data_IF_545490936691
#
_entry.id   IF_545490936691
#
_cell.length_a   1.000
_cell.length_b   1.000
_cell.length_c   1.000
_cell.angle_alpha   90.00
_cell.angle_beta   90.00
_cell.angle_gamma   90.00
#
_symmetry.space_group_name_H-M   'P 1'
#
loop_
_entity.id
_entity.type
_entity.pdbx_description
1 polymer ?
#
# COMPACT_ATOMS: atom_id res chain seq x y z
N UNK A 1 -18.34 1.49 0.08
CA UNK A 1 -17.31 2.59 0.20
C UNK A 1 -17.32 3.58 -0.08
N UNK A 2 -16.98 4.64 0.16
CA UNK A 2 -17.22 5.99 -0.66
C UNK A 2 -15.99 6.62 -0.40
N UNK A 3 -14.95 6.04 -1.32
CA UNK A 3 -13.60 6.44 -1.08
C UNK A 3 -13.68 7.53 -2.28
N UNK A 4 -12.70 8.73 -2.40
CA UNK A 4 -12.15 9.65 -3.43
C UNK A 4 -11.53 9.16 -3.86
N UNK A 5 -12.10 8.90 -5.70
CA UNK A 5 -11.05 7.95 -6.21
C UNK A 5 -10.22 8.75 -6.93
N UNK A 6 -9.04 8.48 -6.83
CA UNK A 6 -7.64 9.44 -7.44
C UNK A 6 -7.40 8.25 -8.39
N UNK A 7 -7.22 8.46 -9.74
CA UNK A 7 -7.03 7.34 -10.73
C UNK A 7 -5.46 7.42 -10.62
N UNK A 8 -5.02 6.10 -11.58
CA UNK A 8 -3.63 5.57 -11.67
C UNK A 8 -2.72 7.63 -12.28
N UNK A 9 -3.49 8.07 -13.43
CA UNK A 9 -2.50 9.25 -14.32
C UNK A 9 -2.94 10.14 -13.49
N UNK A 10 -3.39 10.35 -12.20
CA UNK A 10 -3.53 11.95 -11.25
C UNK A 10 -1.53 11.54 -10.05
N UNK A 11 -2.16 10.06 -9.66
CA UNK A 11 -0.69 9.78 -9.40
C UNK A 11 0.46 10.20 -10.12
N UNK A 12 0.60 9.40 -10.79
CA UNK A 12 1.64 9.56 -11.96
C UNK A 12 2.03 11.04 -12.22
N UNK A 13 0.77 11.54 -12.58
CA UNK A 13 1.07 13.23 -12.97
C UNK A 13 1.80 14.15 -11.35
N UNK A 14 1.26 13.59 -10.26
CA UNK A 14 1.89 14.13 -9.01
C UNK A 14 3.21 13.86 -8.97
N UNK A 15 3.29 12.36 -9.05
CA UNK A 15 4.45 11.93 -8.74
C UNK A 15 5.98 12.51 -9.53
N UNK A 16 5.38 13.21 -11.08
CA UNK A 16 6.35 13.71 -12.16
C UNK A 16 6.69 14.87 -11.54
N UNK A 17 6.50 15.24 -10.71
CA UNK A 17 6.65 17.12 -10.41
C UNK A 17 8.03 16.68 -9.09
N UNK A 18 8.85 17.59 -9.26
CA UNK A 18 10.37 17.49 -7.95
C UNK A 18 9.48 17.43 -6.79
N UNK A 19 8.68 17.83 -6.48
CA UNK A 19 7.81 17.42 -4.77
C UNK A 19 7.56 16.31 -4.83
N UNK A 20 6.68 15.65 -5.77
CA UNK A 20 6.28 14.57 -5.87
C UNK A 20 7.24 13.60 -6.06
N UNK A 21 8.11 13.40 -6.57
CA UNK A 21 9.82 12.73 -6.25
C UNK A 21 10.46 12.56 -5.25
N UNK A 22 10.41 13.90 -4.56
CA UNK A 22 11.23 13.90 -3.03
C UNK A 22 10.23 13.14 -1.72
N UNK A 23 8.89 13.45 -1.93
CA UNK A 23 7.88 12.57 -1.27
C UNK A 23 7.79 11.29 -1.47
N UNK A 24 7.95 10.65 -2.67
CA UNK A 24 7.47 9.38 -2.69
C UNK A 24 8.62 8.98 -2.35
N UNK A 25 10.04 9.39 -2.71
CA UNK A 25 10.99 8.18 -2.42
C UNK A 25 11.71 7.90 -0.68
N UNK A 26 11.46 9.86 -0.22
CA UNK A 26 11.13 9.63 1.38
C UNK A 26 10.22 8.75 1.74
N UNK A 27 9.05 8.39 1.30
CA UNK A 27 7.97 7.99 2.33
C UNK A 27 8.31 6.50 2.10
N UNK A 28 8.97 5.79 0.67
CA UNK A 28 9.15 4.71 0.48
C UNK A 28 10.62 4.05 1.53
N UNK A 29 11.80 5.24 1.64
CA UNK A 29 12.86 4.98 2.29
C UNK A 29 12.38 4.32 3.86
N UNK A 30 11.49 5.31 4.37
CA UNK A 30 10.81 4.97 5.33
C UNK A 30 9.88 3.95 5.56
N UNK A 31 9.29 3.65 4.97
CA UNK A 31 8.97 2.53 4.94
C UNK A 31 9.68 1.21 4.86
N UNK A 32 10.67 1.12 4.40
CA UNK A 32 11.39 0.18 3.76
C UNK A 32 12.13 -0.14 5.10
N UNK A 33 12.47 1.15 6.02
CA UNK A 33 13.56 0.61 6.64
C UNK A 33 12.82 -0.04 8.15
N UNK A 34 11.23 0.13 8.11
CA UNK A 34 10.33 -0.55 9.07
C UNK A 34 10.17 -2.10 8.19
N UNK A 35 10.39 -1.93 7.59
CA UNK A 35 9.64 -3.42 6.96
C UNK A 35 11.11 -4.20 6.56
N UNK A 36 12.04 -4.05 6.84
CA UNK A 36 13.55 -4.82 6.67
C UNK A 36 13.51 -5.47 8.00
N UNK A 37 14.09 -6.72 7.60
CA UNK A 37 14.33 -7.22 7.00
C UNK A 37 12.96 -8.12 6.47
N UNK A 38 12.82 -8.16 5.06
CA UNK A 38 11.60 -8.45 3.87
C UNK A 38 12.31 -9.59 2.98
N UNK A 39 13.81 -10.20 2.56
CA UNK A 39 13.83 -10.85 1.77
C UNK A 39 13.54 -12.55 1.78
N UNK A 40 12.80 -13.21 0.88
CA UNK A 40 12.27 -14.61 0.68
C UNK A 40 10.88 -14.46 1.78
N UNK A 41 10.65 -13.33 2.48
CA UNK A 41 9.44 -12.98 3.35
C UNK A 41 7.94 -13.26 2.01
N UNK A 42 6.78 -14.19 2.68
CA UNK A 42 5.48 -13.68 2.11
C UNK A 42 4.72 -11.98 2.69
N UNK A 43 4.96 -11.09 1.59
CA UNK A 43 4.39 -9.71 2.07
C UNK A 43 2.94 -9.68 1.21
N UNK A 44 2.47 -8.77 1.90
CA UNK A 44 1.38 -8.09 1.08
C UNK A 44 1.32 -6.84 1.66
N UNK A 45 1.11 -6.55 0.17
CA UNK A 45 0.96 -4.82 -0.18
C UNK A 45 -0.58 -4.37 0.03
N UNK A 46 -0.86 -4.18 1.05
CA UNK A 46 -2.71 -3.81 0.97
C UNK A 46 -2.88 -2.55 0.70
N UNK A 47 -3.75 -2.16 -0.24
CA UNK A 47 -3.72 -1.25 -0.92
C UNK A 47 -2.75 -0.43 -1.71
N UNK A 48 -2.29 -1.48 -2.31
CA UNK A 48 -1.29 -1.66 -3.22
C UNK A 48 -0.77 -0.34 -4.39
N UNK A 49 -1.99 0.25 -4.87
CA UNK A 49 -2.12 1.34 -6.15
C UNK A 49 -1.55 0.51 -7.11
N UNK A 50 -1.01 1.72 -7.71
CA UNK A 50 -0.02 1.35 -9.45
C UNK A 50 0.96 0.57 -9.06
N UNK A 51 1.22 0.24 -7.47
CA UNK A 51 2.09 -0.56 -7.55
C UNK A 51 3.70 -0.25 -7.06
N UNK A 52 3.60 1.00 -7.03
CA UNK A 52 5.39 1.19 -6.90
C UNK A 52 6.00 0.77 -5.45
N UNK A 53 5.12 0.57 -4.14
CA UNK A 53 6.06 0.20 -3.32
C UNK A 53 5.94 -1.57 -3.21
N UNK A 54 5.09 -1.79 -3.92
CA UNK A 54 5.32 -3.26 -4.22
C UNK A 54 6.51 -3.70 -5.11
N UNK A 55 6.57 -2.52 -6.35
CA UNK A 55 8.33 -2.68 -7.14
C UNK A 55 9.50 -2.70 -5.93
N UNK A 56 9.39 -1.72 -4.89
CA UNK A 56 10.56 -1.51 -4.06
C UNK A 56 10.95 -2.86 -3.11
N UNK A 57 9.19 -3.42 -3.24
CA UNK A 57 9.62 -4.75 -1.90
C UNK A 57 10.24 -5.55 -2.51
N UNK A 58 9.83 -6.26 -3.46
CA UNK A 58 10.48 -6.82 -4.60
C UNK A 58 12.13 -7.09 -5.10
N UNK A 59 12.62 -5.67 -5.32
CA UNK A 59 13.63 -4.99 -5.31
C UNK A 59 14.82 -5.62 -3.99
N UNK A 60 14.11 -6.07 -2.74
CA UNK A 60 14.55 -6.15 -1.36
C UNK A 60 14.47 -7.73 -1.25
N UNK A 61 13.70 -8.14 -2.55
CA UNK A 61 13.57 -9.99 -2.28
C UNK A 61 12.64 -10.55 -1.70
N UNK A 62 11.45 -9.35 -1.31
CA UNK A 62 10.52 -9.82 -1.11
C UNK A 62 9.33 -10.66 -1.96
N UNK A 63 8.65 -11.59 -1.95
CA UNK A 63 7.50 -12.36 -1.79
C UNK A 63 5.94 -11.65 -1.96
N UNK A 64 5.66 -10.69 -2.93
CA UNK A 64 4.91 -10.00 -2.53
C UNK A 64 3.45 -10.19 -3.73
N UNK A 65 2.61 -10.27 -2.67
CA UNK A 65 1.22 -10.24 -3.23
C UNK A 65 0.84 -8.64 -3.28
N UNK A 66 0.26 -8.39 -4.27
CA UNK A 66 -0.58 -6.83 -3.67
C UNK A 66 -2.11 -7.19 -4.30
N UNK A 67 -3.27 -6.22 -3.24
CA UNK A 67 -4.36 -5.78 -3.11
C UNK A 67 -4.80 -4.62 -2.95
N UNK A 68 -5.75 -4.30 -4.03
CA UNK A 68 -6.21 -3.14 -4.09
C UNK A 68 -7.58 -2.59 -3.92
N UNK A 69 -8.61 -2.30 -4.21
CA UNK A 69 -10.00 -2.08 -4.55
C UNK A 69 -10.43 -1.46 -5.51
N UNK A 70 -9.37 -0.32 -5.96
CA UNK A 70 -9.30 -0.11 -7.46
C UNK A 70 -9.13 -0.73 -8.41
N UNK A 71 -10.46 -1.40 -9.48
CA UNK A 71 -9.58 -1.72 -11.02
C UNK A 71 -8.45 -1.37 -11.66
N UNK A 72 -9.03 0.31 -11.69
CA UNK A 72 -8.13 0.84 -12.80
C UNK A 72 -6.74 0.84 -12.06
N UNK A 73 -6.01 0.94 -10.99
CA UNK A 73 -5.02 0.81 -10.27
C UNK A 73 -4.52 -0.84 -10.45
N UNK A 74 -5.10 -1.79 -10.23
CA UNK A 74 -5.21 -2.92 -10.51
C UNK A 74 -4.29 -2.96 -11.72
N UNK A 75 -5.01 -2.23 -13.01
CA UNK A 75 -4.83 -2.67 -14.33
C UNK A 75 -2.93 -2.52 -14.33
N UNK A 76 -2.95 -0.39 -13.99
CA UNK A 76 -1.91 -0.08 -13.94
C UNK A 76 -0.49 -1.05 -13.42
N UNK A 77 -0.95 -1.65 -12.21
CA UNK A 77 0.08 -2.43 -11.04
C UNK A 77 0.46 -3.70 -12.06
N UNK A 78 -0.42 -4.19 -12.62
CA UNK A 78 -0.21 -5.45 -13.59
C UNK A 78 0.48 -5.08 -14.69
N UNK A 79 0.42 -3.94 -15.65
CA UNK A 79 1.12 -3.21 -16.54
C UNK A 79 2.57 -3.23 -15.91
N UNK A 80 2.95 -2.43 -15.12
CA UNK A 80 4.26 -2.07 -14.61
C UNK A 80 5.01 -3.13 -14.50
N UNK A 81 4.42 -4.51 -13.60
CA UNK A 81 5.04 -5.07 -13.00
C UNK A 81 4.06 -6.72 -13.50
N UNK A 82 4.94 -6.91 -14.27
CA UNK A 82 4.44 -7.96 -15.05
C UNK A 82 4.85 -9.32 -14.20
N UNK A 83 3.84 -10.12 -13.85
CA UNK A 83 4.62 -11.58 -13.05
C UNK A 83 4.05 -11.33 -11.42
N UNK A 84 3.44 -10.68 -11.29
CA UNK A 84 3.15 -10.10 -9.38
C UNK A 84 1.81 -10.55 -9.20
N UNK A 85 1.30 -10.95 -8.24
CA UNK A 85 0.08 -11.24 -7.89
C UNK A 85 -0.41 -10.18 -7.55
N UNK A 86 -1.40 -9.63 -8.29
CA UNK A 86 -2.54 -8.30 -8.11
C UNK A 86 -3.52 -8.62 -8.35
N UNK A 87 -4.49 -8.96 -6.84
CA UNK A 87 -5.81 -9.00 -6.69
C UNK A 87 -6.61 -8.02 -6.10
N UNK A 88 -7.36 -7.43 -7.04
CA UNK A 88 -8.82 -6.61 -7.06
C UNK A 88 -8.96 -7.11 -6.27
N UNK A 89 -10.04 -6.41 -4.36
CA UNK A 89 -10.22 -7.07 -3.41
C UNK A 89 -10.49 -5.47 -2.42
N UNK A 90 -11.29 -5.98 -1.19
CA UNK A 90 -11.58 -5.48 -0.32
C UNK A 90 -10.94 -5.96 1.04
N UNK A 91 -10.48 -4.52 1.58
CA UNK A 91 -9.53 -5.12 2.57
C UNK A 91 -10.05 -5.42 3.89
N UNK A 92 -11.49 -4.82 4.18
CA UNK A 92 -12.13 -5.38 5.05
C UNK A 92 -12.85 -7.38 4.97
N UNK A 93 -12.07 -7.92 3.73
CA UNK A 93 -12.44 -9.08 3.86
C UNK A 93 -11.51 -9.66 2.60
N UNK A 94 -10.37 -10.09 3.22
CA UNK A 94 -9.18 -10.57 2.48
C UNK A 94 -9.45 -11.54 1.68
N UNK A 95 -8.94 -12.07 0.71
CA UNK A 95 -9.16 -13.56 -0.14
C UNK A 95 -7.67 -14.51 -0.01
N UNK A 96 -7.89 -14.01 2.05
CA UNK A 96 -6.35 -14.94 2.14
C UNK A 96 -7.01 -16.41 3.26
N UNK A 97 -5.88 -16.85 3.59
CA UNK A 97 -6.35 -18.14 4.57
C UNK A 97 -5.64 -17.03 5.70
N UNK A 98 -5.98 -17.78 6.94
CA UNK A 98 -5.42 -17.43 8.44
C UNK A 98 -3.91 -17.53 8.47
N UNK A 99 -2.67 -16.86 8.56
CA UNK A 99 -1.15 -16.89 8.68
C UNK A 99 -0.78 -16.91 8.03
N UNK A 100 -1.49 -16.19 6.76
CA UNK A 100 -0.57 -16.86 5.23
C UNK A 100 1.13 -15.65 5.15
N UNK A 101 1.13 -14.55 5.70
CA UNK A 101 1.95 -13.61 5.36
C UNK A 101 2.94 -13.22 6.70
N UNK A 102 4.38 -13.05 5.96
CA UNK A 102 5.05 -12.73 7.18
C UNK A 102 5.40 -11.09 7.72
N UNK A 103 4.22 -10.27 6.80
CA UNK A 103 4.38 -8.42 6.66
C UNK A 103 3.39 -8.24 5.77
N UNK A 104 2.60 -7.46 6.09
CA UNK A 104 1.85 -6.62 5.45
C UNK A 104 2.63 -5.23 5.49
N UNK A 105 2.14 -4.87 4.51
CA UNK A 105 2.36 -3.12 4.58
C UNK A 105 1.18 -2.32 3.78
N UNK A 106 0.47 -1.20 4.80
CA UNK A 106 -0.55 -0.19 4.09
C UNK A 106 -0.45 0.54 4.17
N UNK A 107 -0.02 1.27 2.86
CA UNK A 107 0.80 2.94 2.79
C UNK A 107 -0.47 4.04 2.39
N UNK A 108 -0.34 4.85 2.81
CA UNK A 108 -1.76 5.62 2.66
C UNK A 108 -3.15 5.02 2.87
N UNK A 109 -3.17 3.82 2.80
CA UNK A 109 -4.46 3.19 2.98
C UNK A 109 -5.55 3.73 3.96
N UNK A 110 -5.32 3.72 5.38
CA UNK A 110 -6.14 3.69 6.52
C UNK A 110 -7.05 5.18 6.80
N UNK A 111 -6.07 6.00 5.97
CA UNK A 111 -6.50 7.40 5.91
C UNK A 111 -7.30 7.92 4.86
N UNK A 112 -7.65 7.22 4.10
CA UNK A 112 -9.06 6.97 2.73
C UNK A 112 -10.28 6.50 3.15
N UNK A 113 -9.92 5.44 4.23
CA UNK A 113 -11.21 4.53 4.54
C UNK A 113 -11.79 5.00 5.24
N UNK A 114 -13.18 4.47 5.96
CA UNK A 114 -13.68 4.63 7.09
C UNK A 114 -13.55 3.28 8.19
N UNK A 115 -13.78 2.17 7.37
CA UNK A 115 -13.63 0.93 7.79
C UNK A 115 -12.11 -0.06 8.50
N UNK A 116 -11.78 1.15 9.49
CA UNK A 116 -10.11 0.61 9.60
C UNK A 116 -9.81 -0.06 10.36
N UNK A 117 -10.93 -0.79 11.65
CA UNK A 117 -11.34 -1.36 12.69
C UNK A 117 -11.06 -3.10 11.80
N UNK A 118 -12.13 -3.02 10.87
CA UNK A 118 -12.10 -4.38 10.14
C UNK A 118 -11.10 -4.11 9.10
N UNK A 119 -10.61 -3.48 8.55
CA UNK A 119 -9.14 -3.72 7.92
C UNK A 119 -8.08 -4.45 8.67
N UNK A 120 -8.22 -3.64 9.89
CA UNK A 120 -7.20 -4.10 10.86
C UNK A 120 -7.10 -5.75 11.46
N UNK A 121 -8.56 -5.84 11.58
CA UNK A 121 -8.73 -7.28 11.90
C UNK A 121 -8.75 -8.11 10.67
N UNK A 122 -8.89 -8.12 9.75
CA UNK A 122 -8.20 -8.95 8.82
C UNK A 122 -6.86 -8.84 8.83
N UNK A 123 -6.38 -7.83 8.67
CA UNK A 123 -5.37 -7.65 8.39
C UNK A 123 -3.78 -8.54 9.54
N UNK A 124 -4.53 -8.56 10.80
CA UNK A 124 -4.76 -9.44 11.98
C UNK A 124 -4.81 -10.79 12.04
N UNK A 125 -5.89 -11.25 11.07
CA UNK A 125 -6.13 -12.53 10.84
C UNK A 125 -4.79 -13.00 9.86
N UNK A 126 -4.40 -12.61 8.41
CA UNK A 126 -4.05 -13.20 7.27
C UNK A 126 -2.39 -12.99 8.16
N UNK A 127 -2.17 -12.20 9.24
CA UNK A 127 -0.49 -12.35 9.41
C UNK A 127 -0.46 -13.57 10.27
N UNK A 128 0.92 -14.54 10.40
CA UNK A 128 1.40 -15.26 10.91
C UNK A 128 2.08 -14.78 12.65
N UNK A 129 1.80 -15.43 13.48
CA UNK A 129 1.80 -15.01 14.52
C UNK A 129 3.57 -14.76 14.86
N UNK A 130 3.28 -13.27 15.95
CA UNK A 130 4.81 -12.88 15.59
C UNK A 130 5.61 -11.51 14.03
N UNK A 131 4.26 -11.73 13.10
CA UNK A 131 4.91 -11.34 12.07
C UNK A 131 4.54 -9.12 12.27
N UNK A 132 4.70 -8.95 11.32
CA UNK A 132 4.79 -7.46 11.23
C UNK A 132 3.12 -6.76 10.91
N UNK A 133 3.25 -5.59 11.02
CA UNK A 133 2.38 -4.92 10.32
C UNK A 133 2.66 -3.00 10.07
N UNK A 134 3.33 -2.49 8.94
CA UNK A 134 3.76 -1.63 8.88
C UNK A 134 2.71 -0.53 7.98
N UNK A 135 2.64 0.83 8.46
CA UNK A 135 1.76 1.95 8.30
C UNK A 135 2.04 2.94 7.99
N UNK A 136 1.83 3.49 6.45
CA UNK A 136 2.00 4.42 6.10
C UNK A 136 0.99 5.42 5.84
N UNK A 137 0.77 6.76 7.21
CA UNK A 137 -0.32 7.55 7.15
C UNK A 137 0.05 8.84 6.46
N UNK A 138 -0.71 9.75 6.27
CA UNK A 138 -0.83 11.27 5.99
C UNK A 138 -1.32 11.71 7.56
N UNK A 139 0.20 12.88 7.90
CA UNK A 139 -0.78 13.29 9.18
C UNK A 139 -0.98 14.46 8.89
N UNK A 140 -2.34 14.66 9.66
CA UNK A 140 -3.17 15.65 9.37
C UNK A 140 -3.19 16.84 10.28
N UNK A 141 -1.80 16.71 10.65
CA UNK A 141 -1.25 17.93 11.52
C UNK A 141 0.25 18.34 10.50
N UNK A 142 0.03 17.75 9.74
CA UNK A 142 1.15 18.06 8.90
C UNK A 142 0.67 19.78 7.99
N UNK A 143 2.13 20.45 7.59
CA UNK A 143 1.76 21.69 6.66
C UNK A 143 0.71 21.02 5.35
N UNK A 144 1.23 19.90 4.71
CA UNK A 144 0.47 19.21 3.86
C UNK A 144 -1.26 19.10 4.01
N UNK A 145 -1.43 18.75 5.61
CA UNK A 145 -2.14 18.36 5.54
C UNK A 145 -3.55 20.07 5.51
N UNK A 146 -2.53 21.08 5.24
CA UNK A 146 -3.46 22.65 5.17
C UNK A 146 -3.51 23.09 3.63
N UNK A 147 -2.66 22.82 3.01
CA UNK A 147 -2.77 23.04 1.50
C UNK A 147 -3.49 21.64 0.81
N UNK A 148 -3.95 20.60 1.40
CA UNK A 148 -4.69 19.84 0.52
C UNK A 148 -6.22 19.91 1.26
N UNK A 149 -6.76 20.86 1.63
CA UNK A 149 -7.81 21.26 2.29
C UNK A 149 -8.64 22.42 1.72
N UNK A 150 -7.62 23.34 0.53
CA UNK A 150 -7.76 24.55 0.13
C UNK A 150 -8.54 24.20 -1.59
N UNK A 151 -9.54 24.46 -1.28
CA UNK A 151 -10.59 24.32 -2.35
C UNK A 151 -10.29 24.25 -3.86
#
# INVERSE_FOLDING_TARGET
MNAVTVGPSRYQTWRSTWLGQITERLEQELLLELADPVNGQDVLDLGCGDGVLTEKLLDHGAKVTGLDADPDMIAAARVSLPGVDFRPGNACHLPFSDASFDLITANTLLCLVRDRQDILAEAARVLRPGARLVIGELNRFSLWALIRTSP
#
